data_IF_610257576666
#
_entry.id   IF_610257576666
#
_cell.length_a   1.000
_cell.length_b   1.000
_cell.length_c   1.000
_cell.angle_alpha   90.00
_cell.angle_beta   90.00
_cell.angle_gamma   90.00
#
_symmetry.space_group_name_H-M   'P 1'
#
loop_
_entity.id
_entity.type
_entity.pdbx_description
1 polymer ?
#
# COMPACT_ATOMS: atom_id res chain seq x y z
N UNK A 1 5.49 7.42 -20.99
CA UNK A 1 5.66 8.12 -19.34
C UNK A 1 5.11 7.73 -18.41
N UNK A 2 5.06 6.56 -17.50
CA UNK A 2 3.61 6.30 -16.69
C UNK A 2 3.47 7.69 -16.17
N UNK A 3 2.11 7.89 -15.75
CA UNK A 3 1.56 8.57 -15.03
C UNK A 3 0.81 7.86 -13.97
N UNK A 4 1.16 6.54 -13.68
CA UNK A 4 0.25 5.78 -12.54
C UNK A 4 1.33 5.62 -11.80
N UNK A 5 0.63 5.30 -10.09
CA UNK A 5 1.42 4.90 -9.43
C UNK A 5 1.18 3.10 -9.50
N UNK A 6 1.87 2.61 -9.89
CA UNK A 6 1.60 0.77 -9.56
C UNK A 6 1.98 0.41 -8.63
N UNK A 7 2.57 0.77 -7.36
CA UNK A 7 2.70 0.26 -5.90
C UNK A 7 4.02 0.77 -5.67
N UNK A 8 4.33 0.05 -4.29
CA UNK A 8 5.34 0.05 -3.54
C UNK A 8 6.15 -1.31 -3.15
N UNK A 9 7.35 -1.65 -2.89
CA UNK A 9 8.05 -2.33 -2.42
C UNK A 9 8.82 -2.76 -0.94
N UNK A 10 8.50 -3.14 0.21
CA UNK A 10 8.80 -3.03 1.29
C UNK A 10 9.93 -4.16 1.67
N UNK A 11 10.86 -3.95 1.42
CA UNK A 11 12.40 -4.88 1.61
C UNK A 11 12.35 -5.33 2.93
N UNK A 12 11.91 -4.87 3.94
CA UNK A 12 12.20 -5.31 5.50
C UNK A 12 10.72 -5.56 6.32
N UNK A 13 9.52 -6.07 5.72
CA UNK A 13 8.63 -6.55 6.46
C UNK A 13 8.41 -7.09 7.71
N UNK A 14 8.32 -6.87 9.20
CA UNK A 14 7.77 -7.46 10.28
C UNK A 14 7.38 -9.09 9.75
N UNK A 15 7.70 -10.19 9.98
CA UNK A 15 7.56 -11.31 9.78
C UNK A 15 6.53 -12.23 10.82
N UNK A 16 6.75 -11.94 12.21
CA UNK A 16 6.00 -12.45 13.00
C UNK A 16 4.63 -11.71 13.03
N UNK A 17 3.87 -11.14 12.69
CA UNK A 17 2.15 -10.20 12.26
C UNK A 17 1.59 -10.54 11.06
N UNK A 18 0.55 -10.69 10.96
CA UNK A 18 -0.10 -10.63 9.68
C UNK A 18 -0.90 -9.31 9.67
N UNK A 19 0.07 -8.75 8.38
CA UNK A 19 0.02 -7.13 8.00
C UNK A 19 -0.85 -7.11 6.78
N UNK A 20 -2.24 -6.13 6.88
CA UNK A 20 -2.45 -5.38 5.75
C UNK A 20 -2.09 -3.99 5.89
N UNK A 21 -2.16 -3.43 4.72
CA UNK A 21 -1.92 -2.31 4.09
C UNK A 21 -3.02 -1.29 4.16
N UNK A 22 -3.21 -0.31 4.77
CA UNK A 22 -4.13 0.74 4.26
C UNK A 22 -3.42 2.00 3.86
N UNK A 23 -4.29 2.06 2.24
CA UNK A 23 -3.94 3.17 1.57
C UNK A 23 -4.74 4.78 1.90
N UNK A 24 -4.19 5.74 2.04
CA UNK A 24 -4.79 7.00 2.04
C UNK A 24 -4.75 7.76 0.38
N UNK A 25 -5.18 7.82 -0.23
CA UNK A 25 -5.09 8.73 -1.07
C UNK A 25 -5.25 10.25 -0.59
N UNK A 26 -4.86 11.20 -0.70
CA UNK A 26 -4.98 12.55 -0.31
C UNK A 26 -5.59 12.78 0.73
N UNK A 27 -5.37 11.91 1.61
CA UNK A 27 -5.73 11.78 2.94
C UNK A 27 -7.04 10.83 3.30
N UNK A 28 -7.65 10.19 2.65
CA UNK A 28 -8.66 9.36 2.48
C UNK A 28 -8.52 8.15 2.06
N UNK A 29 -8.73 7.39 3.04
CA UNK A 29 -8.80 5.70 2.72
C UNK A 29 -9.23 4.97 1.74
N UNK A 30 -8.51 4.60 0.63
CA UNK A 30 -9.33 3.94 -0.61
C UNK A 30 -9.40 2.58 -0.34
N UNK A 31 -8.75 1.90 0.89
CA UNK A 31 -8.97 0.43 0.71
C UNK A 31 -7.37 0.03 1.48
N UNK A 32 -7.81 -1.40 2.04
CA UNK A 32 -6.77 -2.06 2.45
C UNK A 32 -6.39 -3.12 1.71
N UNK A 33 -5.13 -3.72 1.88
CA UNK A 33 -5.04 -5.19 1.36
C UNK A 33 -3.84 -5.70 2.07
N UNK A 34 -3.99 -6.87 1.91
CA UNK A 34 -2.69 -7.78 1.93
C UNK A 34 -1.53 -7.30 0.65
N UNK A 35 -0.58 -7.39 1.78
CA UNK A 35 1.20 -7.55 0.34
C UNK A 35 1.07 -8.78 -0.64
N UNK A 36 1.93 -8.66 -1.35
CA UNK A 36 1.96 -10.17 -1.85
C UNK A 36 3.59 -10.37 -1.83
N UNK A 37 3.08 -11.64 -1.01
CA UNK A 37 4.60 -12.36 -0.55
C UNK A 37 5.04 -12.60 -2.00
N UNK A 38 6.72 -12.71 -2.33
CA UNK A 38 7.16 -12.79 -3.19
C UNK A 38 8.13 -14.20 -2.44
N UNK A 39 7.47 -15.21 -2.77
CA UNK A 39 7.72 -17.27 -2.22
C UNK A 39 9.74 -16.73 -2.88
N UNK A 40 9.85 -16.23 -3.19
CA UNK A 40 11.53 -16.11 -3.79
C UNK A 40 12.40 -15.17 -2.56
N UNK A 41 11.74 -14.73 -2.27
CA UNK A 41 12.83 -13.15 -1.35
C UNK A 41 11.85 -13.54 0.06
N UNK A 42 12.12 -13.89 1.15
CA UNK A 42 11.35 -13.76 2.27
C UNK A 42 11.55 -12.89 2.84
N UNK A 43 12.17 -11.78 2.33
CA UNK A 43 12.00 -10.53 3.49
C UNK A 43 11.51 -9.61 2.57
N UNK A 44 11.18 -9.66 0.70
CA UNK A 44 10.78 -8.45 0.49
C UNK A 44 9.19 -8.75 -0.23
N UNK A 45 8.42 -7.64 0.44
CA UNK A 45 7.09 -7.57 0.40
C UNK A 45 6.95 -6.73 -1.23
N UNK A 46 6.41 -7.37 -2.43
CA UNK A 46 5.60 -6.02 -3.03
C UNK A 46 4.14 -6.09 -3.28
N UNK A 47 3.68 -4.79 -2.59
CA UNK A 47 2.75 -4.27 -2.96
C UNK A 47 2.35 -3.56 -3.72
N UNK A 48 1.31 -3.90 -4.88
CA UNK A 48 0.83 -3.50 -5.66
C UNK A 48 -0.16 -2.98 -5.40
N UNK A 49 -0.66 -1.10 -6.05
CA UNK A 49 -1.76 -0.79 -6.23
C UNK A 49 -2.41 -1.09 -7.03
N UNK A 50 -3.48 -2.31 -7.42
CA UNK A 50 -4.18 -2.36 -8.10
C UNK A 50 -5.53 -1.98 -8.31
N UNK A 51 -5.89 -1.23 -9.19
CA UNK A 51 -7.28 -1.17 -9.23
C UNK A 51 -8.75 -1.75 -9.39
N UNK A 52 -8.22 -2.95 -8.86
CA UNK A 52 -9.43 -4.02 -9.01
C UNK A 52 -9.50 -4.57 -7.21
N UNK A 53 -8.12 -3.94 -6.05
CA UNK A 53 -8.38 -4.50 -4.93
C UNK A 53 -8.52 -2.73 -3.99
N UNK A 54 -8.42 -2.15 -4.67
CA UNK A 54 -8.71 -0.72 -3.85
C UNK A 54 -9.97 0.28 -4.54
N UNK A 55 -10.67 0.52 -3.66
CA UNK A 55 -11.92 1.29 -4.52
C UNK A 55 -11.47 2.64 -5.10
N UNK A 56 -10.79 2.35 -6.22
CA UNK A 56 -10.54 2.88 -7.52
C UNK A 56 -11.53 3.33 -8.29
N UNK A 57 -12.61 2.94 -8.42
CA UNK A 57 -13.87 2.95 -9.05
C UNK A 57 -13.11 2.21 -10.41
N UNK A 58 -12.03 1.72 -10.93
CA UNK A 58 -11.50 1.31 -12.13
C UNK A 58 -10.08 2.44 -12.71
N UNK A 59 -10.08 3.30 -12.10
CA UNK A 59 -9.23 4.37 -12.75
C UNK A 59 -7.99 4.37 -12.19
N UNK A 60 -6.65 4.53 -12.21
CA UNK A 60 -5.28 4.90 -11.84
C UNK A 60 -5.43 5.71 -11.01
N UNK A 61 -4.17 5.87 -10.18
CA UNK A 61 -3.95 6.48 -9.00
C UNK A 61 -2.55 7.68 -10.16
N UNK A 62 -3.05 8.81 -10.04
CA UNK A 62 -2.06 9.53 -10.87
C UNK A 62 -0.96 10.07 -9.56
N UNK A 63 0.37 9.97 -9.86
CA UNK A 63 1.30 9.85 -9.21
C UNK A 63 1.98 11.71 -9.15
N UNK A 64 1.59 12.33 -9.91
CA UNK A 64 1.80 13.82 -10.23
C UNK A 64 0.38 14.76 -9.02
N UNK A 65 -0.28 14.27 -9.16
CA UNK A 65 -1.38 15.00 -8.39
C UNK A 65 -2.23 14.47 -7.10
N UNK A 66 -1.31 13.42 -6.43
CA UNK A 66 -2.06 12.75 -5.45
C UNK A 66 -1.05 12.49 -4.36
N UNK A 67 -1.22 13.17 -2.97
CA UNK A 67 -0.43 12.04 -2.13
C UNK A 67 -0.71 10.98 -1.37
N UNK A 68 0.00 9.94 -1.78
CA UNK A 68 -0.46 8.46 -1.35
C UNK A 68 0.70 7.97 0.00
N UNK A 69 -0.52 7.83 0.80
CA UNK A 69 0.08 7.31 2.76
C UNK A 69 -0.46 5.99 2.79
N UNK A 70 0.75 4.97 2.88
CA UNK A 70 0.59 3.51 3.69
C UNK A 70 0.63 3.74 4.74
N UNK A 71 0.04 2.91 5.53
CA UNK A 71 -0.68 2.47 6.82
C UNK A 71 -0.33 1.07 6.89
N UNK A 72 0.31 0.28 8.04
CA UNK A 72 -0.01 -1.07 7.95
C UNK A 72 -0.72 -1.54 9.29
N UNK A 73 -1.81 -2.41 9.32
CA UNK A 73 -2.83 -2.79 9.84
C UNK A 73 -2.74 -3.92 10.45
N UNK A 74 -2.90 -4.50 11.36
CA UNK A 74 -3.05 -5.79 12.02
C UNK A 74 -4.21 -6.47 11.43
N UNK A 75 -4.14 -7.97 10.52
CA UNK A 75 -4.96 -8.50 10.64
C UNK A 75 -6.13 -9.07 11.52
N UNK A 76 -5.91 -9.09 12.39
CA UNK A 76 -6.41 -9.83 13.87
C UNK A 76 -7.69 -8.93 14.12
N UNK A 77 -6.81 -8.23 14.56
CA UNK A 77 -7.31 -7.03 15.65
C UNK A 77 -7.88 -5.70 14.34
N UNK A 78 -7.48 -5.52 13.32
CA UNK A 78 -7.94 -4.35 12.45
C UNK A 78 -7.25 -3.03 12.62
N UNK A 79 -6.39 -2.85 13.82
CA UNK A 79 -5.78 -1.50 14.54
C UNK A 79 -4.63 -1.43 13.62
N UNK A 80 -4.44 -0.31 13.20
CA UNK A 80 -2.86 0.22 12.96
C UNK A 80 -2.08 0.40 13.94
N UNK A 81 -0.79 -0.36 13.34
CA UNK A 81 -0.19 -0.55 14.12
C UNK A 81 1.41 0.41 13.59
N UNK A 82 1.33 0.17 12.57
CA UNK A 82 2.11 1.74 12.01
C UNK A 82 1.14 3.05 10.69
N UNK A 83 1.78 3.90 11.63
CA UNK A 83 1.03 5.05 10.01
C UNK A 83 2.52 5.36 9.70
N UNK A 84 1.78 6.21 8.44
CA UNK A 84 3.35 6.82 7.94
C UNK A 84 4.04 5.75 7.25
N UNK A 85 4.33 4.28 6.91
CA UNK A 85 5.27 3.15 6.71
C UNK A 85 5.73 3.79 5.37
N UNK A 86 5.07 4.82 4.71
CA UNK A 86 5.57 5.29 3.05
C UNK A 86 4.61 6.29 3.03
N UNK A 87 4.75 7.32 2.27
CA UNK A 87 4.39 8.03 1.43
C UNK A 87 4.99 8.79 0.25
N UNK A 88 4.20 9.05 -0.89
CA UNK A 88 4.63 9.68 -2.12
C UNK A 88 3.79 10.89 -1.73
N UNK A 89 4.51 11.72 -2.35
CA UNK A 89 3.90 13.36 -2.53
C UNK A 89 3.96 13.70 -4.25
N UNK A 90 3.20 14.51 -4.52
CA UNK A 90 3.07 14.75 -5.93
C UNK A 90 4.39 15.52 -6.76
N UNK A 91 4.72 15.45 -7.94
CA UNK A 91 6.06 16.13 -7.78
C UNK A 91 5.24 16.46 -9.88
#
# INVERSE_FOLDING_TARGET
>A
MGYEFEGIIFTNVPTGKKLKYQVLLNGKGIGTAAPYKNKWKKERMRFYLHKNIYNMNGYAISKNDNTIVFNAVDVETGKVLYSDIAKHEPK
#
